data_IF_681869480955
#
_entry.id   IF_681869480955
#
_cell.length_a   1.000
_cell.length_b   1.000
_cell.length_c   1.000
_cell.angle_alpha   90.00
_cell.angle_beta   90.00
_cell.angle_gamma   90.00
#
_symmetry.space_group_name_H-M   'P 1'
#
loop_
_entity.id
_entity.type
_entity.pdbx_description
1 polymer ?
#
# COMPACT_ATOMS: atom_id res chain seq x y z
N UNK A 1 16.74 -2.39 5.15
CA UNK A 1 17.29 -3.86 4.95
C UNK A 1 17.25 -4.73 6.59
N UNK A 2 18.59 -4.76 7.08
CA UNK A 2 18.20 -5.54 8.51
C UNK A 2 17.74 -6.31 8.98
N UNK A 3 16.94 -4.75 9.70
CA UNK A 3 15.78 -4.97 10.23
C UNK A 3 14.59 -5.47 9.88
N UNK A 4 14.51 -5.48 8.65
CA UNK A 4 13.27 -5.81 7.61
C UNK A 4 13.15 -7.39 7.74
N UNK A 5 14.78 -7.64 7.71
CA UNK A 5 14.93 -9.27 6.92
C UNK A 5 14.33 -10.34 8.73
N UNK A 6 15.27 -9.65 10.08
CA UNK A 6 14.74 -10.23 11.27
C UNK A 6 13.66 -10.32 11.08
N UNK A 7 12.63 -8.68 11.69
CA UNK A 7 11.13 -9.08 11.24
C UNK A 7 10.33 -9.77 10.16
N UNK A 8 10.59 -9.88 9.15
CA UNK A 8 9.85 -10.51 8.42
C UNK A 8 10.20 -12.26 8.51
N UNK A 9 11.02 -12.24 8.73
CA UNK A 9 11.47 -14.13 9.47
C UNK A 9 10.49 -14.51 11.00
N UNK A 10 10.85 -13.56 11.68
CA UNK A 10 10.03 -13.94 12.82
C UNK A 10 8.55 -13.85 12.31
N UNK A 11 7.80 -12.93 12.07
CA UNK A 11 6.27 -12.84 11.30
C UNK A 11 6.16 -14.33 10.70
N UNK A 12 7.30 -14.64 10.06
CA UNK A 12 7.33 -15.98 9.03
C UNK A 12 7.33 -17.10 10.20
N UNK A 13 7.76 -17.11 11.78
CA UNK A 13 8.15 -18.19 12.43
C UNK A 13 8.93 -18.50 12.28
N UNK A 14 10.34 -17.94 11.30
CA UNK A 14 11.65 -19.17 11.13
C UNK A 14 12.81 -18.50 12.00
N UNK A 15 13.41 -19.73 11.96
CA UNK A 15 14.43 -19.64 12.79
C UNK A 15 15.68 -19.38 11.69
N UNK A 16 16.70 -18.20 12.35
CA UNK A 16 18.02 -17.99 11.10
C UNK A 16 18.19 -19.48 10.30
N UNK A 17 18.30 -20.91 11.01
CA UNK A 17 18.63 -21.68 10.26
C UNK A 17 17.88 -22.19 9.34
N UNK A 18 16.29 -22.18 9.19
CA UNK A 18 15.82 -22.35 8.57
C UNK A 18 15.39 -21.22 7.37
N UNK A 19 15.69 -19.91 7.85
CA UNK A 19 16.18 -19.18 6.34
C UNK A 19 16.97 -19.17 5.86
N UNK A 20 18.21 -19.56 6.64
CA UNK A 20 19.23 -20.01 5.80
C UNK A 20 19.67 -20.91 4.86
N UNK A 21 18.79 -22.25 5.11
CA UNK A 21 18.71 -23.15 4.14
C UNK A 21 17.50 -22.29 3.20
N UNK A 22 16.45 -22.14 3.12
CA UNK A 22 15.82 -21.60 1.83
C UNK A 22 16.57 -21.00 1.43
N UNK A 23 17.08 -19.78 1.39
CA UNK A 23 18.55 -18.66 0.79
C UNK A 23 19.85 -19.84 0.34
N UNK A 24 19.69 -20.60 0.57
CA UNK A 24 21.33 -21.64 0.34
C UNK A 24 22.39 -20.77 0.94
N UNK A 25 22.29 -20.54 2.20
CA UNK A 25 23.65 -19.61 2.44
C UNK A 25 23.96 -20.64 3.57
N UNK A 26 25.50 -19.81 4.99
CA UNK A 26 25.27 -19.96 5.68
C UNK A 26 24.46 -19.69 7.12
N UNK A 27 24.16 -20.14 8.43
CA UNK A 27 23.16 -19.61 9.24
C UNK A 27 24.46 -18.19 9.62
N UNK A 28 25.59 -18.35 9.86
CA UNK A 28 26.59 -17.27 10.32
C UNK A 28 26.41 -16.00 8.87
N UNK A 29 25.87 -16.42 7.73
CA UNK A 29 25.46 -15.52 6.84
C UNK A 29 24.12 -14.58 7.09
N UNK A 30 23.22 -15.03 7.68
CA UNK A 30 22.34 -14.35 8.04
C UNK A 30 22.15 -14.04 9.20
N UNK A 31 23.12 -14.58 10.44
CA UNK A 31 23.05 -13.68 11.29
C UNK A 31 23.92 -12.65 11.42
N UNK A 32 24.88 -12.00 9.98
CA UNK A 32 25.33 -11.04 10.03
C UNK A 32 24.66 -10.06 8.98
N UNK A 33 23.90 -10.80 8.09
CA UNK A 33 23.08 -9.56 7.36
C UNK A 33 22.04 -8.94 8.18
N UNK A 34 21.26 -9.73 9.20
CA UNK A 34 20.86 -9.54 10.40
C UNK A 34 20.90 -8.40 11.44
N UNK A 35 22.20 -8.54 12.21
CA UNK A 35 22.88 -7.71 12.56
C UNK A 35 23.40 -6.26 12.01
N UNK A 36 23.36 -6.61 10.95
CA UNK A 36 24.15 -5.30 9.50
C UNK A 36 25.14 -5.24 9.71
N UNK A 37 26.08 -6.01 10.21
CA UNK A 37 27.60 -6.51 9.99
C UNK A 37 28.01 -6.70 8.51
N UNK A 38 27.15 -7.16 7.67
CA UNK A 38 27.30 -7.27 6.43
C UNK A 38 26.69 -7.19 5.47
N UNK A 39 26.49 -6.85 4.07
CA UNK A 39 25.06 -6.60 3.40
C UNK A 39 25.42 -7.97 2.24
N UNK A 40 24.14 -8.57 2.09
CA UNK A 40 24.17 -9.40 1.15
C UNK A 40 24.08 -9.02 -0.22
N UNK A 41 24.95 -9.70 -1.42
CA UNK A 41 25.28 -9.70 -2.41
C UNK A 41 23.48 -9.42 -2.93
N UNK A 42 23.54 -8.60 -4.23
CA UNK A 42 21.66 -8.70 -5.00
C UNK A 42 21.43 -10.13 -5.44
N UNK A 43 22.18 -11.36 -5.58
CA UNK A 43 21.95 -12.63 -5.72
C UNK A 43 21.31 -13.04 -4.32
N UNK A 44 21.86 -12.69 -3.45
CA UNK A 44 21.53 -13.69 -1.91
C UNK A 44 20.38 -12.83 -1.67
N UNK A 45 19.85 -11.35 -1.54
CA UNK A 45 19.34 -10.47 -1.20
C UNK A 45 17.98 -11.39 -1.83
N UNK A 46 17.96 -11.15 -3.60
CA UNK A 46 16.75 -11.50 -4.04
C UNK A 46 16.08 -13.06 -3.76
N UNK A 47 17.38 -14.22 -2.72
CA UNK A 47 17.20 -15.41 -2.54
C UNK A 47 16.59 -15.03 -1.10
N UNK A 48 16.68 -13.84 -0.16
CA UNK A 48 15.97 -13.53 1.04
C UNK A 48 14.55 -13.15 1.22
N UNK A 49 14.43 -12.00 -0.25
CA UNK A 49 13.30 -11.75 -0.57
C UNK A 49 12.18 -12.87 -1.08
N UNK A 50 12.57 -13.70 -1.74
CA UNK A 50 11.65 -15.12 -2.05
C UNK A 50 11.68 -15.94 -1.08
N UNK A 51 12.53 -16.29 -0.31
CA UNK A 51 12.13 -16.78 1.10
C UNK A 51 11.29 -16.27 2.08
N UNK A 52 11.46 -14.90 2.65
CA UNK A 52 10.56 -14.18 3.14
C UNK A 52 9.04 -13.39 2.24
N UNK A 53 8.84 -14.18 1.36
CA UNK A 53 8.00 -13.83 0.29
C UNK A 53 7.70 -12.25 0.48
N UNK A 54 8.37 -11.80 -0.07
CA UNK A 54 8.11 -10.04 -0.12
C UNK A 54 9.22 -9.44 -1.15
N UNK A 55 8.84 -8.42 -1.80
CA UNK A 55 9.95 -8.04 -2.82
C UNK A 55 11.28 -7.31 -2.40
N UNK A 56 12.31 -7.31 -3.75
CA UNK A 56 13.16 -6.83 -3.21
C UNK A 56 13.18 -5.39 -2.93
N UNK A 57 12.28 -4.65 -3.15
CA UNK A 57 11.98 -3.44 -2.74
C UNK A 57 12.13 -3.31 -1.20
N UNK A 58 11.12 -3.59 -1.16
CA UNK A 58 10.31 -4.44 0.38
C UNK A 58 11.61 -4.57 1.41
N UNK A 59 12.57 -5.77 0.61
CA UNK A 59 13.39 -6.24 1.42
C UNK A 59 14.47 -4.82 1.66
N UNK A 60 14.58 -3.97 0.87
CA UNK A 60 15.45 -2.84 0.78
C UNK A 60 14.93 -1.92 1.71
N UNK A 61 14.03 -1.81 2.25
CA UNK A 61 13.50 -1.16 3.25
C UNK A 61 12.88 -0.02 2.44
N UNK A 62 11.95 -0.37 1.16
CA UNK A 62 11.04 0.96 0.70
C UNK A 62 9.65 0.49 1.25
N UNK A 63 9.28 1.37 1.77
CA UNK A 63 7.62 0.75 2.33
C UNK A 63 6.35 0.60 1.12
N UNK A 64 6.52 -0.08 0.97
CA UNK A 64 5.17 -1.06 -0.34
C UNK A 64 4.00 -0.60 0.59
N UNK A 65 3.81 0.02 2.02
CA UNK A 65 2.61 0.11 2.06
C UNK A 65 1.38 0.57 1.06
N UNK A 66 1.46 0.00 0.07
CA UNK A 66 0.39 0.25 -0.84
C UNK A 66 -0.70 0.14 -0.44
N UNK A 67 -1.31 1.08 -0.18
CA UNK A 67 -3.23 0.95 0.46
C UNK A 67 -4.08 0.49 -0.13
N UNK A 68 -4.91 -0.61 -0.13
CA UNK A 68 -5.02 -1.48 -1.43
C UNK A 68 -6.77 -0.86 -1.01
N UNK A 69 -7.16 0.28 -2.44
CA UNK A 69 -8.46 1.43 -2.41
C UNK A 69 -9.51 0.87 -3.07
N UNK A 70 -9.29 0.01 -3.54
CA UNK A 70 -10.68 -0.88 -4.53
C UNK A 70 -11.69 -1.67 -3.35
N UNK A 71 -12.37 -0.97 -4.26
CA UNK A 71 -13.82 -1.02 -3.47
C UNK A 71 -14.99 -0.41 -3.49
N UNK A 72 -16.03 0.20 -2.11
CA UNK A 72 -16.85 0.73 -2.19
C UNK A 72 -16.87 1.80 -1.30
N UNK A 73 -16.97 3.19 -1.05
CA UNK A 73 -16.26 4.13 -0.20
C UNK A 73 -17.62 4.63 0.40
N UNK A 74 -17.43 5.60 1.03
CA UNK A 74 -17.99 6.91 1.14
C UNK A 74 -16.77 8.07 1.24
N UNK A 75 -17.38 8.94 0.23
CA UNK A 75 -16.65 10.68 -0.04
C UNK A 75 -17.56 11.62 0.02
N UNK A 76 -17.59 12.66 1.26
CA UNK A 76 -18.24 14.14 0.94
C UNK A 76 -17.44 15.40 0.64
N UNK A 77 -17.89 15.82 -0.61
CA UNK A 77 -17.76 16.90 -0.75
C UNK A 77 -17.79 17.87 -0.56
N UNK A 78 -17.41 19.15 0.07
CA UNK A 78 -17.57 20.31 0.33
C UNK A 78 -17.65 21.09 -1.38
N UNK A 79 -18.87 21.49 -1.26
CA UNK A 79 -18.87 22.39 -2.34
C UNK A 79 -20.26 23.61 -2.19
N UNK A 80 -19.67 24.72 -2.65
CA UNK A 80 -20.78 26.11 -2.78
C UNK A 80 -21.58 26.11 -3.46
N UNK A 81 -23.42 26.64 -3.34
CA UNK A 81 -23.90 26.91 -4.22
C UNK A 81 -24.66 27.67 -3.74
N UNK A 82 -24.71 29.23 -5.01
CA UNK A 82 -25.09 30.81 -4.43
C UNK A 82 -24.75 31.20 -3.09
N UNK A 83 -23.45 31.06 -2.81
CA UNK A 83 -22.65 31.24 -1.71
C UNK A 83 -22.87 30.34 -0.35
N UNK A 84 -23.53 29.73 -0.69
CA UNK A 84 -23.81 28.46 0.65
C UNK A 84 -23.28 27.25 0.60
N UNK A 85 -22.39 26.95 1.79
CA UNK A 85 -21.09 26.01 1.88
C UNK A 85 -22.06 24.74 1.60
N UNK A 86 -22.34 23.75 1.11
CA UNK A 86 -22.94 22.49 1.12
C UNK A 86 -21.77 21.15 1.50
N UNK A 87 -22.44 20.36 2.20
CA UNK A 87 -21.37 18.92 2.24
C UNK A 87 -22.63 18.15 1.74
N UNK A 88 -21.99 17.23 0.50
CA UNK A 88 -22.69 16.12 -0.55
C UNK A 88 -21.70 14.88 0.06
N UNK A 89 -22.12 14.16 1.06
CA UNK A 89 -21.72 12.55 1.27
C UNK A 89 -22.55 11.80 0.34
N UNK A 90 -21.65 10.99 -0.33
CA UNK A 90 -22.27 9.97 -1.53
C UNK A 90 -21.50 8.47 -1.38
N UNK A 91 -21.78 7.57 -1.91
CA UNK A 91 -21.46 6.32 -2.24
C UNK A 91 -20.39 6.44 -3.19
N UNK A 92 -19.63 6.14 -3.27
CA UNK A 92 -18.09 6.28 -4.04
C UNK A 92 -17.49 4.69 -4.56
N UNK A 93 -17.42 4.83 -5.71
CA UNK A 93 -16.72 3.14 -6.32
C UNK A 93 -14.90 3.45 -6.53
N UNK A 94 -13.95 3.22 -5.67
CA UNK A 94 -12.73 3.25 -6.18
C UNK A 94 -12.07 1.98 -7.08
N UNK A 95 -11.29 2.42 -7.98
CA UNK A 95 -10.51 1.16 -8.52
C UNK A 95 -9.16 1.81 -8.74
N UNK A 96 -8.14 0.73 -8.02
CA UNK A 96 -6.81 1.26 -8.52
C UNK A 96 -5.96 1.02 -9.54
N UNK A 97 -5.22 1.55 -10.21
CA UNK A 97 -3.68 0.85 -10.81
C UNK A 97 -2.89 1.24 -10.76
N UNK A 98 -1.73 1.29 -9.92
CA UNK A 98 -1.04 1.67 -9.35
C UNK A 98 -0.91 2.87 -8.19
N UNK A 99 -0.48 3.87 -8.89
CA UNK A 99 -0.79 4.88 -7.70
C UNK A 99 -2.10 5.94 -8.31
N UNK A 100 -2.79 5.57 -8.73
CA UNK A 100 -3.72 6.03 -9.47
C UNK A 100 -5.26 5.20 -9.19
N UNK A 101 -6.16 5.99 -8.36
CA UNK A 101 -7.24 5.54 -8.10
C UNK A 101 -8.82 6.38 -9.16
N UNK A 102 -9.27 5.29 -9.78
CA UNK A 102 -10.69 5.84 -10.33
C UNK A 102 -11.69 5.96 -9.28
N UNK A 103 -12.06 7.17 -8.91
CA UNK A 103 -13.10 7.15 -8.25
C UNK A 103 -14.69 7.58 -8.82
N UNK A 104 -15.63 6.67 -8.80
CA UNK A 104 -16.94 6.75 -9.57
C UNK A 104 -18.23 6.93 -8.25
N UNK A 105 -18.94 7.78 -8.60
CA UNK A 105 -20.08 8.22 -7.79
C UNK A 105 -21.36 7.08 -8.03
N UNK A 106 -21.89 6.58 -7.04
CA UNK A 106 -23.06 5.18 -6.98
C UNK A 106 -24.10 6.03 -6.62
N UNK A 107 -24.18 7.22 -5.75
CA UNK A 107 -25.01 7.79 -5.45
C UNK A 107 -25.17 9.50 -6.04
N UNK A 108 -26.19 9.72 -5.58
CA UNK A 108 -25.96 11.16 -6.46
C UNK A 108 -26.08 12.24 -5.36
N UNK A 109 -25.69 11.82 -4.53
CA UNK A 109 -25.48 12.86 -2.99
C UNK A 109 -26.81 13.44 -2.17
N UNK A 110 -26.75 14.11 -1.01
CA UNK A 110 -27.83 14.28 -0.02
C UNK A 110 -28.60 15.01 -1.25
N UNK A 111 -28.41 15.78 -2.14
CA UNK A 111 -29.05 16.95 -2.69
C UNK A 111 -30.88 16.27 -3.19
N UNK A 112 -31.87 16.41 -2.54
CA UNK A 112 -32.78 15.87 -2.82
C UNK A 112 -33.07 16.26 -4.30
N UNK A 113 -33.75 14.96 -4.81
CA UNK A 113 -34.16 14.46 -6.41
C UNK A 113 -34.65 15.84 -6.97
N UNK A 114 -35.44 16.86 -6.28
CA UNK A 114 -35.62 18.18 -7.20
C UNK A 114 -34.63 19.11 -7.55
N UNK A 115 -33.16 19.22 -7.07
CA UNK A 115 -32.34 20.01 -7.18
C UNK A 115 -31.15 19.65 -8.30
N UNK A 116 -31.33 18.46 -8.57
CA UNK A 116 -30.10 17.63 -10.09
C UNK A 116 -28.76 17.21 -9.51
N UNK A 117 -29.14 16.69 -8.62
CA UNK A 117 -27.99 15.68 -8.28
C UNK A 117 -27.05 15.22 -9.57
N UNK A 118 -25.97 14.65 -10.10
CA UNK A 118 -25.60 14.03 -10.67
C UNK A 118 -24.20 13.25 -10.85
N UNK A 119 -24.41 12.15 -11.50
CA UNK A 119 -23.44 11.13 -11.11
C UNK A 119 -21.96 11.25 -11.80
N UNK A 120 -20.48 11.03 -11.32
CA UNK A 120 -19.38 11.63 -11.70
C UNK A 120 -18.59 10.65 -11.72
N UNK A 121 -17.41 11.14 -12.19
CA UNK A 121 -16.04 10.06 -12.22
C UNK A 121 -15.20 11.06 -12.38
N UNK A 122 -14.02 10.59 -11.57
CA UNK A 122 -13.05 11.32 -11.30
C UNK A 122 -11.63 10.57 -10.96
N UNK A 123 -10.43 11.11 -10.68
CA UNK A 123 -9.35 10.21 -10.37
C UNK A 123 -8.65 10.93 -9.17
N UNK A 124 -8.41 10.37 -8.44
CA UNK A 124 -7.43 10.45 -7.23
C UNK A 124 -5.97 9.84 -7.65
N UNK A 125 -4.64 10.72 -7.17
CA UNK A 125 -3.63 10.36 -7.10
C UNK A 125 -3.50 9.80 -5.73
N UNK A 126 -2.47 8.68 -5.95
CA UNK A 126 -1.55 8.01 -4.37
C UNK A 126 -0.41 8.70 -4.20
N UNK A 127 0.19 9.25 -3.28
CA UNK A 127 1.37 9.90 -2.91
C UNK A 127 2.22 9.04 -2.09
N UNK A 128 3.54 8.50 -2.19
CA UNK A 128 3.81 7.93 -1.05
C UNK A 128 3.33 6.69 -0.47
N UNK A 129 2.44 5.81 -1.47
CA UNK A 129 1.04 5.15 -0.91
C UNK A 129 0.43 5.50 0.20
N UNK A 130 0.42 6.85 0.86
CA UNK A 130 -0.38 6.89 2.00
C UNK A 130 -1.35 8.49 1.88
N UNK A 131 -1.35 9.29 0.90
CA UNK A 131 -1.72 10.28 0.88
C UNK A 131 -2.75 10.49 -0.39
N UNK A 132 -3.62 10.84 -0.56
CA UNK A 132 -4.56 10.82 -1.78
C UNK A 132 -4.85 12.62 -1.80
N UNK A 133 -4.67 12.57 -3.54
CA UNK A 133 -4.99 14.14 -3.70
C UNK A 133 -5.77 14.22 -4.86
N UNK A 134 -6.86 14.58 -5.32
CA UNK A 134 -7.62 14.66 -6.27
C UNK A 134 -7.93 16.35 -6.42
#
# INVERSE_FOLDING_TARGET
MHEVIRRRRDDLGLSQGELADRVGVDKRQIRRYESGETQPTLSVARAIARALQITIDELAGEETHRVDLDGEWWGCWQTWKDGNEVLNPHQVTLRQRGDVAEVVAITRGTQAFEEGGYLWRGELRIWNNEVLTG
#
